data_IF_976108579289
#
_entry.id   IF_976108579289
#
_cell.length_a   1.000
_cell.length_b   1.000
_cell.length_c   1.000
_cell.angle_alpha   90.00
_cell.angle_beta   90.00
_cell.angle_gamma   90.00
#
_symmetry.space_group_name_H-M   'P 1'
#
loop_
_entity.id
_entity.type
_entity.pdbx_description
1 polymer ?
#
# COMPACT_ATOMS: atom_id res chain seq x y z
N UNK A 1 -11.60 -14.98 5.99
CA UNK A 1 -11.65 -14.83 5.39
C UNK A 1 -12.44 -14.25 4.83
N UNK A 2 -13.01 -13.46 5.20
CA UNK A 2 -14.06 -12.43 4.97
C UNK A 2 -13.48 -11.35 4.30
N UNK A 3 -12.37 -10.65 4.78
CA UNK A 3 -11.80 -9.71 4.72
C UNK A 3 -11.12 -9.35 3.66
N UNK A 4 -10.37 -10.73 3.36
CA UNK A 4 -9.64 -10.11 2.27
C UNK A 4 -10.33 -9.45 1.27
N UNK A 5 -11.77 -9.82 0.95
CA UNK A 5 -12.84 -9.42 0.39
C UNK A 5 -12.32 -7.83 0.31
N UNK A 6 -12.43 -7.05 1.54
CA UNK A 6 -11.93 -5.86 1.88
C UNK A 6 -10.62 -5.61 2.17
N UNK A 7 -9.85 -6.46 3.01
CA UNK A 7 -8.57 -5.79 2.86
C UNK A 7 -7.77 -7.16 2.53
N UNK A 8 -6.75 -7.09 1.60
CA UNK A 8 -6.26 -8.09 1.46
C UNK A 8 -4.99 -7.67 1.57
N UNK A 9 -4.54 -6.65 2.34
CA UNK A 9 -3.02 -6.38 3.10
C UNK A 9 -3.23 -5.75 4.34
N UNK A 10 -2.68 -6.16 5.07
CA UNK A 10 -2.32 -6.19 6.43
C UNK A 10 -1.34 -4.93 6.68
N UNK A 11 -1.98 -4.37 7.74
CA UNK A 11 -1.84 -2.97 8.33
C UNK A 11 0.16 -2.46 8.16
N UNK A 12 0.94 -3.83 8.23
CA UNK A 12 2.22 -4.10 8.47
C UNK A 12 2.65 -4.13 6.84
N UNK A 13 2.02 -4.72 5.95
CA UNK A 13 1.85 -4.71 4.24
C UNK A 13 2.11 -3.59 3.66
N UNK A 14 0.90 -2.89 4.61
CA UNK A 14 0.92 -1.71 3.82
C UNK A 14 1.80 -0.47 4.28
N UNK A 15 2.04 -0.08 4.93
CA UNK A 15 3.13 0.24 5.89
C UNK A 15 4.74 -0.09 5.50
N UNK A 16 4.85 -1.09 4.40
CA UNK A 16 5.72 -1.76 4.06
C UNK A 16 6.16 -0.94 2.65
N UNK A 17 4.67 -1.12 2.08
CA UNK A 17 4.96 -0.67 0.84
C UNK A 17 4.79 0.94 0.99
N UNK A 18 4.62 1.77 1.50
CA UNK A 18 4.51 2.88 1.87
C UNK A 18 6.28 3.15 1.96
N UNK A 19 6.90 2.41 2.69
CA UNK A 19 8.38 2.11 3.52
C UNK A 19 8.74 2.26 2.06
N UNK A 20 8.76 1.40 0.76
CA UNK A 20 9.27 1.14 -0.36
C UNK A 20 9.65 2.53 -0.80
N UNK A 21 8.24 2.70 -1.09
CA UNK A 21 8.13 4.65 -2.17
C UNK A 21 8.63 5.50 -1.60
N UNK A 22 8.96 5.37 -0.33
CA UNK A 22 9.85 6.82 0.37
C UNK A 22 11.40 5.85 0.17
N UNK A 23 11.82 4.85 -0.31
CA UNK A 23 12.71 4.61 -0.18
C UNK A 23 13.38 4.60 -1.59
N UNK A 24 12.10 5.29 -2.61
CA UNK A 24 12.76 5.58 -3.98
C UNK A 24 12.25 5.00 -5.05
N UNK A 25 11.29 3.46 -4.62
CA UNK A 25 10.25 2.57 -5.65
C UNK A 25 9.56 3.56 -5.86
N UNK A 26 9.21 3.10 -7.53
CA UNK A 26 8.30 3.91 -7.91
C UNK A 26 6.90 3.15 -7.52
N UNK A 27 5.95 4.33 -7.57
CA UNK A 27 4.62 4.20 -7.44
C UNK A 27 3.93 3.02 -7.91
N UNK A 28 4.32 3.23 -9.22
CA UNK A 28 3.50 1.92 -10.39
C UNK A 28 3.96 0.62 -10.10
N UNK A 29 5.23 0.59 -10.15
CA UNK A 29 5.83 -0.80 -9.62
C UNK A 29 5.52 -1.40 -8.13
N UNK A 30 5.03 -0.36 -7.06
CA UNK A 30 4.97 -1.05 -6.28
C UNK A 30 2.92 -1.60 -5.77
N UNK A 31 2.50 -0.51 -7.08
CA UNK A 31 1.27 -0.70 -7.43
C UNK A 31 0.44 -2.51 -8.13
N UNK A 32 1.83 -2.56 -8.73
CA UNK A 32 1.93 -3.63 -9.74
C UNK A 32 2.51 -4.88 -9.11
N UNK A 33 3.25 -4.87 -8.20
CA UNK A 33 3.90 -6.13 -7.28
C UNK A 33 2.63 -6.48 -6.21
N UNK A 34 2.18 -5.49 -5.84
CA UNK A 34 1.23 -5.39 -4.94
C UNK A 34 -0.59 -5.93 -5.09
N UNK A 35 -0.33 -5.46 -6.68
CA UNK A 35 -1.97 -5.57 -7.07
C UNK A 35 -2.84 -4.79 -6.38
N UNK A 36 -2.77 -3.62 -6.52
CA UNK A 36 -3.47 -2.14 -5.92
C UNK A 36 -3.04 -0.67 -6.81
N UNK A 37 -3.87 0.07 -6.69
CA UNK A 37 -4.33 1.11 -7.46
C UNK A 37 -3.47 2.25 -6.88
N UNK A 38 -3.29 3.03 -7.89
CA UNK A 38 -2.59 4.50 -7.61
C UNK A 38 -3.23 4.74 -6.31
N UNK A 39 -4.97 5.10 -6.82
CA UNK A 39 -5.61 5.60 -5.31
C UNK A 39 -5.79 4.85 -4.00
N UNK A 40 -5.19 3.96 -4.25
CA UNK A 40 -5.39 2.68 -3.13
C UNK A 40 -3.90 3.33 -2.32
N UNK A 41 -3.42 3.34 -3.17
CA UNK A 41 -1.80 3.63 -2.48
C UNK A 41 -2.03 4.86 -1.38
N UNK A 42 -2.50 5.70 -2.27
CA UNK A 42 -2.36 7.24 -2.06
C UNK A 42 -3.47 7.03 -0.66
N UNK A 43 -4.35 6.64 -0.57
CA UNK A 43 -5.49 6.31 0.47
C UNK A 43 -4.47 6.00 1.44
N UNK A 44 -3.91 4.84 1.48
CA UNK A 44 -3.29 4.56 2.27
C UNK A 44 -1.85 5.11 3.23
N UNK A 45 -1.42 6.07 2.39
CA UNK A 45 -0.47 6.78 2.00
C UNK A 45 -0.76 8.15 3.47
N UNK A 46 -2.23 8.35 3.13
CA UNK A 46 -2.30 9.74 3.69
C UNK A 46 -3.17 8.95 5.14
N UNK A 47 -3.14 7.63 5.47
CA UNK A 47 -3.94 7.26 6.72
C UNK A 47 -2.19 6.69 7.52
N UNK A 48 -1.80 6.04 7.32
CA UNK A 48 -0.25 6.02 7.78
C UNK A 48 0.64 6.72 7.58
N UNK A 49 0.83 7.02 6.49
CA UNK A 49 2.45 7.79 6.35
C UNK A 49 2.55 8.83 6.92
N UNK A 50 1.55 9.49 8.13
CA UNK A 50 2.50 10.43 8.65
C UNK A 50 3.11 9.59 9.92
N UNK A 51 2.77 8.25 10.43
CA UNK A 51 3.28 7.91 11.11
C UNK A 51 5.14 8.03 11.80
#
# INVERSE_FOLDING_TARGET
MTDTKKSRFTEEQIIGFIQQAEAGMPIKELCRNGGFSDATFYKWRAKYGGM
#
